data_IF_670085276563
#
_entry.id   IF_670085276563
#
_cell.length_a   1.000
_cell.length_b   1.000
_cell.length_c   1.000
_cell.angle_alpha   90.00
_cell.angle_beta   90.00
_cell.angle_gamma   90.00
#
_symmetry.space_group_name_H-M   'P 1'
#
loop_
_entity.id
_entity.type
_entity.pdbx_description
1 polymer ?
#
# COMPACT_ATOMS: atom_id res chain seq x y z
N UNK A 1 15.22 -4.93 1.35
CA UNK A 1 14.06 -5.55 0.63
C UNK A 1 12.67 -4.42 1.76
N UNK A 2 12.06 -3.25 1.02
CA UNK A 2 10.92 -2.94 1.85
C UNK A 2 9.74 -2.70 1.53
N UNK A 3 9.01 -2.82 2.13
CA UNK A 3 7.41 -3.03 1.48
C UNK A 3 7.03 -1.96 1.96
N UNK A 4 5.98 -1.18 0.91
CA UNK A 4 5.29 0.30 1.06
C UNK A 4 4.11 0.23 1.55
N UNK A 5 3.78 1.15 2.56
CA UNK A 5 2.53 1.29 2.84
C UNK A 5 1.75 1.93 2.38
N UNK A 6 0.56 2.02 2.50
CA UNK A 6 -0.77 2.70 1.63
C UNK A 6 0.03 4.48 1.91
N UNK A 7 -0.06 4.48 2.70
CA UNK A 7 0.19 6.03 2.96
C UNK A 7 1.78 6.80 1.98
N UNK A 8 2.71 5.93 2.35
CA UNK A 8 3.47 6.32 1.27
C UNK A 8 3.33 6.44 -0.46
N UNK A 9 2.55 5.34 -0.76
CA UNK A 9 2.23 4.51 -2.06
C UNK A 9 1.32 5.97 -2.57
N UNK A 10 0.00 6.35 -1.26
CA UNK A 10 -1.33 7.13 -1.93
C UNK A 10 -0.04 8.33 -1.94
N UNK A 11 0.95 9.01 -0.76
CA UNK A 11 1.50 10.40 -1.34
C UNK A 11 2.39 10.32 -2.68
N UNK A 12 2.82 9.11 -2.81
CA UNK A 12 4.39 9.69 -4.35
C UNK A 12 2.90 9.10 -5.35
N UNK A 13 1.70 9.01 -5.62
CA UNK A 13 0.79 8.90 -6.45
C UNK A 13 0.10 10.91 -6.68
N UNK A 14 0.72 11.41 -5.72
CA UNK A 14 0.07 12.88 -5.80
C UNK A 14 0.16 13.57 -6.97
N UNK A 15 -0.04 14.58 -7.60
CA UNK A 15 0.43 15.40 -8.63
C UNK A 15 1.88 16.45 -7.78
N UNK A 16 1.46 16.53 -6.89
CA UNK A 16 2.98 17.32 -5.93
C UNK A 16 3.03 16.52 -4.52
N UNK A 17 3.72 15.63 -4.51
CA UNK A 17 4.39 14.80 -3.20
C UNK A 17 4.96 15.57 -2.42
N UNK A 18 4.88 14.82 -1.12
CA UNK A 18 5.85 15.53 0.05
C UNK A 18 7.38 15.60 -0.35
N UNK A 19 7.87 16.65 -0.52
CA UNK A 19 9.57 16.44 -0.90
C UNK A 19 10.45 15.43 -0.12
N UNK A 20 9.39 15.12 0.65
CA UNK A 20 10.75 14.48 1.63
C UNK A 20 9.96 13.10 1.42
N UNK A 21 9.18 12.27 1.28
CA UNK A 21 8.93 11.02 0.36
C UNK A 21 9.22 10.88 -0.38
N UNK A 22 9.66 12.10 -1.55
CA UNK A 22 9.85 11.80 -2.78
C UNK A 22 11.68 11.55 -2.63
N UNK A 23 12.05 12.43 -1.74
CA UNK A 23 13.47 12.34 -1.51
C UNK A 23 14.27 10.64 -1.36
N UNK A 24 13.22 10.39 -0.23
CA UNK A 24 13.39 8.98 0.31
C UNK A 24 13.12 7.90 -0.60
N UNK A 25 12.34 7.76 -1.20
CA UNK A 25 11.86 7.33 -2.64
C UNK A 25 13.14 6.67 -3.55
N UNK A 26 13.69 8.20 -4.01
CA UNK A 26 14.65 8.00 -4.77
C UNK A 26 15.98 7.42 -4.39
N UNK A 27 16.10 7.77 -2.76
CA UNK A 27 17.33 7.15 -2.29
C UNK A 27 17.05 5.26 -2.45
N UNK A 28 16.08 5.09 -2.64
CA UNK A 28 16.01 3.19 -2.31
C UNK A 28 16.46 2.46 -3.96
N UNK A 29 16.88 1.40 -4.27
CA UNK A 29 16.95 0.80 -5.04
C UNK A 29 15.62 0.03 -5.61
N UNK A 30 15.16 1.08 -7.00
CA UNK A 30 13.65 0.10 -6.79
C UNK A 30 13.17 -1.14 -7.10
N UNK A 31 14.13 -2.25 -7.12
CA UNK A 31 14.12 -3.51 -7.43
C UNK A 31 13.95 -3.83 -5.95
N UNK A 32 14.25 -3.59 -4.95
CA UNK A 32 13.97 -3.49 -3.44
C UNK A 32 12.88 -2.75 -2.67
N UNK A 33 11.92 -2.39 -3.36
CA UNK A 33 10.83 -2.11 -2.95
C UNK A 33 9.74 -2.61 -3.81
N UNK A 34 8.56 -3.22 -2.83
CA UNK A 34 7.79 -4.34 -2.81
C UNK A 34 6.42 -3.63 -2.76
N UNK A 35 5.28 -4.18 -2.75
CA UNK A 35 4.06 -3.54 -2.27
C UNK A 35 3.01 -4.92 -2.34
N UNK A 36 1.93 -4.81 -0.87
CA UNK A 36 1.51 -5.85 -0.34
C UNK A 36 0.08 -6.05 -1.01
N UNK A 37 -0.28 -7.24 -1.49
CA UNK A 37 -1.90 -6.84 -1.86
C UNK A 37 -2.30 -6.49 -1.10
N UNK A 38 -2.29 -6.58 0.03
CA UNK A 38 -3.36 -5.61 1.00
C UNK A 38 -3.13 -3.70 0.58
N UNK A 39 -2.34 -3.77 0.51
CA UNK A 39 -1.67 -2.24 0.31
C UNK A 39 -2.59 -2.26 -0.99
N UNK A 40 -1.93 -2.82 -2.07
CA UNK A 40 -3.21 -2.59 -3.52
C UNK A 40 -4.95 -2.41 -3.31
N UNK A 41 -5.07 -3.54 -2.73
CA UNK A 41 -7.04 -3.46 -2.09
C UNK A 41 -7.06 -2.11 -1.58
N UNK A 42 -6.26 -1.60 -0.78
CA UNK A 42 -6.67 -0.47 0.34
C UNK A 42 -6.45 0.76 -1.26
N UNK A 43 -5.85 1.16 -1.69
CA UNK A 43 -5.66 1.99 -3.14
C UNK A 43 -7.08 1.50 -4.11
N UNK A 44 -6.84 0.05 -4.36
CA UNK A 44 -8.54 0.16 -4.93
C UNK A 44 -9.56 0.29 -4.63
N UNK A 45 -9.73 0.69 -3.35
CA UNK A 45 -11.03 0.41 -2.57
C UNK A 45 -11.34 2.25 -2.79
N UNK A 46 -9.71 2.95 -2.04
CA UNK A 46 -10.30 4.57 -1.90
C UNK A 46 -10.38 5.16 -3.14
N UNK A 47 -9.48 4.44 -4.56
CA UNK A 47 -9.81 5.18 -5.77
C UNK A 47 -11.21 4.65 -6.06
N UNK A 48 -11.70 3.54 -5.89
CA UNK A 48 -13.45 3.28 -6.26
C UNK A 48 -14.18 3.72 -5.59
N UNK A 49 -14.29 4.59 -4.41
CA UNK A 49 -15.15 5.08 -3.38
C UNK A 49 -15.24 6.71 -3.90
N UNK A 50 -14.79 7.18 -4.86
CA UNK A 50 -14.22 8.56 -5.46
C UNK A 50 -15.62 8.53 -6.43
N UNK A 51 -16.27 9.60 -6.18
CA UNK A 51 -17.08 10.12 -7.27
C UNK A 51 -16.62 10.02 -8.84
N UNK A 52 -17.20 9.64 -9.72
CA UNK A 52 -16.57 9.70 -11.54
C UNK A 52 -16.03 10.83 -11.75
N UNK A 53 -15.26 11.11 -12.51
CA UNK A 53 -14.63 12.27 -12.97
C UNK A 53 -13.08 12.26 -12.91
N UNK A 54 -12.80 13.36 -13.31
CA UNK A 54 -10.96 13.36 -13.71
C UNK A 54 -10.46 13.01 -12.56
N UNK A 55 -10.16 13.14 -11.17
CA UNK A 55 -9.90 12.51 -10.10
C UNK A 55 -9.41 11.13 -10.21
N UNK A 56 -10.93 10.33 -10.53
CA UNK A 56 -10.98 9.03 -10.36
C UNK A 56 -9.88 8.15 -11.64
N UNK A 57 -10.27 8.86 -12.24
CA UNK A 57 -9.58 8.33 -13.83
C UNK A 57 -7.70 8.27 -13.49
N UNK A 58 -7.51 9.40 -13.24
CA UNK A 58 -6.07 10.11 -12.77
C UNK A 58 -5.58 9.11 -12.25
N UNK A 59 -5.87 8.83 -10.82
CA UNK A 59 -5.40 7.96 -9.87
C UNK A 59 -5.85 6.16 -10.31
N UNK A 60 -6.56 6.38 -10.91
CA UNK A 60 -6.46 4.84 -11.65
C UNK A 60 -5.50 4.78 -12.87
N UNK A 61 -5.12 5.71 -13.49
CA UNK A 61 -3.94 5.47 -14.77
C UNK A 61 -2.66 5.45 -14.06
N UNK A 62 -2.66 6.11 -13.09
CA UNK A 62 -1.38 6.11 -12.30
C UNK A 62 -1.18 4.43 -11.23
N UNK A 63 -2.15 4.14 -10.87
CA UNK A 63 -2.34 2.95 -10.30
C UNK A 63 -1.77 1.64 -11.76
N UNK A 64 -2.53 1.82 -12.24
CA UNK A 64 -1.96 0.78 -13.71
C UNK A 64 -0.44 0.90 -14.02
N UNK A 65 -0.05 2.38 -13.98
CA UNK A 65 1.72 1.92 -14.09
C UNK A 65 2.25 2.02 -12.80
N UNK A 66 1.65 2.07 -12.15
CA UNK A 66 2.89 1.55 -10.70
C UNK A 66 2.75 0.13 -10.66
N UNK A 67 1.79 -0.24 -11.44
CA UNK A 67 1.29 -1.87 -10.91
C UNK A 67 2.25 -2.69 -11.97
N UNK A 68 2.68 -1.69 -13.44
CA UNK A 68 3.25 -2.09 -14.44
C UNK A 68 4.97 -2.24 -13.83
N UNK A 69 5.14 -0.94 -12.99
CA UNK A 69 6.91 -0.59 -12.66
C UNK A 69 6.81 -1.88 -11.25
N UNK A 70 5.90 -2.50 -10.69
CA UNK A 70 6.22 -3.21 -9.66
C UNK A 70 6.00 -4.87 -10.06
N UNK A 71 5.53 -4.92 -11.24
CA UNK A 71 5.69 -6.49 -11.72
C UNK A 71 5.23 -7.25 -10.51
N UNK A 72 6.31 -8.03 -10.42
CA UNK A 72 6.60 -9.43 -9.61
C UNK A 72 6.50 -8.93 -8.32
N UNK A 73 6.65 -8.01 -7.89
CA UNK A 73 7.13 -7.21 -6.34
C UNK A 73 5.71 -7.24 -5.74
N UNK A 74 4.65 -7.62 -6.02
CA UNK A 74 3.52 -7.86 -5.25
C UNK A 74 3.41 -8.57 -4.36
N UNK A 75 3.62 -8.58 -3.29
CA UNK A 75 3.93 -9.51 -1.86
C UNK A 75 2.37 -9.91 -1.81
N UNK A 76 1.49 -11.76 -2.17
CA UNK A 76 0.62 -12.00 -1.90
C UNK A 76 0.29 -11.96 -0.30
N UNK A 77 -0.57 -11.56 0.23
CA UNK A 77 -1.67 -11.97 1.54
C UNK A 77 -1.96 -13.66 1.56
N UNK A 78 -1.12 -14.61 1.57
CA UNK A 78 -1.51 -15.88 1.69
C UNK A 78 -1.49 -16.73 3.27
N UNK A 79 -2.36 -17.84 3.44
CA UNK A 79 -2.38 -18.41 4.67
C UNK A 79 -1.28 -18.38 5.67
N UNK A 80 0.16 -18.30 5.02
CA UNK A 80 1.30 -18.05 6.12
C UNK A 80 1.54 -16.77 6.32
N UNK A 81 0.71 -15.85 5.85
CA UNK A 81 0.25 -14.43 6.05
C UNK A 81 -0.37 -14.11 6.83
N UNK A 82 -1.57 -15.18 6.64
CA UNK A 82 -2.54 -14.47 7.52
C UNK A 82 -2.63 -15.58 8.97
N UNK A 83 -1.96 -16.58 8.96
CA UNK A 83 -0.87 -16.96 10.64
C UNK A 83 -0.08 -15.92 11.33
N UNK A 84 0.32 -15.45 10.95
CA UNK A 84 1.29 -14.24 11.22
C UNK A 84 0.68 -13.15 11.68
N UNK A 85 -0.46 -12.31 10.68
CA UNK A 85 -1.25 -11.74 11.15
C UNK A 85 -1.73 -11.87 12.42
N UNK A 86 -2.83 -12.89 12.27
CA UNK A 86 -3.51 -13.55 13.56
C UNK A 86 -2.51 -13.41 14.84
N UNK A 87 -1.52 -13.69 14.88
CA UNK A 87 -0.60 -14.00 16.18
C UNK A 87 -0.29 -12.93 16.69
N UNK A 88 0.46 -11.58 15.63
CA UNK A 88 0.51 -10.56 15.76
C UNK A 88 -1.11 -9.51 16.66
N UNK A 89 -2.22 -9.39 15.88
CA UNK A 89 -3.38 -9.10 16.08
C UNK A 89 -3.71 -9.36 17.98
N UNK A 90 -3.68 -10.99 17.42
CA UNK A 90 -3.87 -11.64 18.98
C UNK A 90 -3.05 -10.97 20.13
N UNK A 91 -1.78 -10.75 19.92
CA UNK A 91 -0.79 -10.04 21.05
C UNK A 91 -0.64 -8.73 21.28
N UNK A 92 -1.32 -7.87 20.30
CA UNK A 92 -1.65 -6.29 19.89
C UNK A 92 -3.22 -5.92 20.60
N UNK A 93 -3.91 -7.34 20.78
CA UNK A 93 -5.45 -6.88 21.66
C UNK A 93 -4.95 -7.11 23.23
N UNK A 94 -4.01 -8.45 23.16
CA UNK A 94 -4.07 -8.00 25.14
C UNK A 94 -3.45 -7.56 25.78
N UNK A 95 -2.28 -6.76 25.23
CA UNK A 95 -2.31 -5.94 25.01
C UNK A 95 -2.56 -4.55 25.31
N UNK A 96 -3.75 -4.43 25.40
CA UNK A 96 -4.65 -3.43 25.40
C UNK A 96 -4.48 -2.55 23.78
N UNK A 97 -3.86 -2.76 23.06
CA UNK A 97 -4.09 -1.92 21.90
C UNK A 97 -5.22 -2.63 21.10
N UNK A 98 -5.60 -1.38 20.24
CA UNK A 98 -6.54 -1.97 18.99
C UNK A 98 -5.61 -2.82 16.98
N UNK A 99 -6.22 -4.14 17.25
CA UNK A 99 -5.58 -5.04 16.30
C UNK A 99 -5.61 -4.18 14.98
N UNK A 100 -4.45 -4.25 14.20
CA UNK A 100 -4.50 -3.45 12.93
C UNK A 100 -5.61 -4.55 11.97
N UNK A 101 -6.42 -3.26 11.12
CA UNK A 101 -6.96 -4.73 10.15
C UNK A 101 -6.11 -5.03 8.89
N UNK A 102 -6.35 -5.78 8.65
CA UNK A 102 -5.30 -6.89 8.03
C UNK A 102 -5.94 -5.68 6.41
N UNK A 103 -6.88 -5.19 6.06
CA UNK A 103 -7.27 -4.11 5.30
C UNK A 103 -7.82 -2.79 6.13
N UNK A 104 -6.73 -1.97 6.17
CA UNK A 104 -6.81 -0.51 6.95
C UNK A 104 -8.50 -0.33 6.05
N UNK A 105 -9.28 -0.50 6.75
CA UNK A 105 -10.84 0.30 6.85
C UNK A 105 -10.91 0.98 7.99
#
# INVERSE_FOLDING_TARGET
MIVLDTNVVSEAMKPEPDPAVRAWLNEQVVETLYLSSVTLAELLFDIGTLPDGRRKKGLGEALDGLLELFGDRVLTFDTEAARHYAELAVKARTAGGLPVNPVNT
#
